data_IF_735148953154
#
_entry.id   IF_735148953154
#
_cell.length_a   1.000
_cell.length_b   1.000
_cell.length_c   1.000
_cell.angle_alpha   90.00
_cell.angle_beta   90.00
_cell.angle_gamma   90.00
#
_symmetry.space_group_name_H-M   'P 1'
#
loop_
_entity.id
_entity.type
_entity.pdbx_description
1 polymer ?
#
# COMPACT_ATOMS: atom_id res chain seq x y z
N UNK A 1 3.13 -11.56 -18.29
CA UNK A 1 4.03 -12.06 -18.13
C UNK A 1 3.33 -13.52 -17.95
N UNK A 2 3.89 -14.68 -18.65
CA UNK A 2 3.66 -15.59 -18.78
C UNK A 2 4.73 -16.50 -17.33
N UNK A 3 4.81 -16.91 -16.50
CA UNK A 3 6.02 -17.33 -15.26
C UNK A 3 6.21 -18.59 -16.04
N UNK A 4 5.66 -19.68 -16.72
CA UNK A 4 5.45 -20.88 -17.25
C UNK A 4 6.41 -21.01 -18.16
N UNK A 5 6.31 -19.87 -18.88
CA UNK A 5 7.05 -19.57 -20.58
C UNK A 5 8.55 -19.37 -19.98
N UNK A 6 10.10 -19.88 -20.94
CA UNK A 6 11.40 -19.54 -20.57
C UNK A 6 11.22 -18.99 -22.19
N UNK A 7 12.06 -18.12 -22.66
CA UNK A 7 12.90 -17.14 -21.45
C UNK A 7 11.33 -15.91 -21.37
N UNK A 8 11.35 -15.66 -20.25
CA UNK A 8 10.64 -15.07 -19.24
C UNK A 8 10.34 -13.56 -20.31
N UNK A 9 9.06 -13.13 -20.52
CA UNK A 9 8.88 -11.38 -21.26
C UNK A 9 8.09 -11.05 -21.11
N UNK A 10 7.34 -9.38 -21.14
CA UNK A 10 6.35 -8.95 -21.22
C UNK A 10 6.18 -8.64 -22.26
N UNK A 11 4.34 -9.61 -22.33
CA UNK A 11 3.47 -8.69 -22.86
C UNK A 11 2.60 -7.80 -23.18
N UNK A 12 2.63 -6.82 -23.92
CA UNK A 12 1.68 -5.94 -23.94
C UNK A 12 0.11 -5.71 -23.98
N UNK A 13 -0.13 -5.51 -22.83
CA UNK A 13 -1.90 -5.59 -22.19
C UNK A 13 -2.09 -3.83 -22.82
N UNK A 14 -3.70 -4.06 -22.72
CA UNK A 14 -4.66 -2.74 -23.61
C UNK A 14 -4.33 -1.72 -22.19
N UNK A 15 -3.85 -0.34 -22.89
CA UNK A 15 -3.84 0.61 -21.90
C UNK A 15 -4.78 0.70 -20.91
N UNK A 16 -4.32 1.52 -19.63
CA UNK A 16 -5.66 1.44 -18.52
C UNK A 16 -6.36 2.94 -19.16
N UNK A 17 -7.64 2.69 -19.43
CA UNK A 17 -7.86 3.92 -20.25
C UNK A 17 -8.24 5.68 -19.00
N UNK A 18 -8.25 4.67 -17.90
CA UNK A 18 -8.48 5.94 -16.60
C UNK A 18 -6.95 6.84 -17.02
N UNK A 19 -6.72 8.40 -16.49
CA UNK A 19 -5.55 8.98 -16.16
C UNK A 19 -4.72 8.83 -15.20
N UNK A 20 -3.38 9.07 -15.25
CA UNK A 20 -2.33 8.35 -14.49
C UNK A 20 -2.30 8.93 -13.54
N UNK A 21 -2.11 7.79 -12.42
CA UNK A 21 -1.93 7.64 -11.15
C UNK A 21 -0.79 7.12 -10.26
N UNK A 22 -1.06 7.86 -9.40
CA UNK A 22 -0.31 6.85 -7.95
C UNK A 22 -0.96 6.32 -6.98
N UNK A 23 0.17 4.90 -6.23
CA UNK A 23 -0.83 4.45 -4.96
C UNK A 23 -2.04 4.26 -4.99
N UNK A 24 -2.85 3.80 -6.66
CA UNK A 24 -3.83 3.34 -6.63
C UNK A 24 -4.47 2.34 -5.61
N UNK A 25 -5.66 1.97 -5.17
CA UNK A 25 -5.56 0.49 -4.70
C UNK A 25 -5.74 -0.41 -6.02
N UNK A 26 -5.61 -1.43 -5.98
CA UNK A 26 -4.76 -2.96 -6.94
C UNK A 26 -5.53 -4.13 -5.92
N UNK A 27 -6.31 -4.60 -6.44
CA UNK A 27 -6.84 -5.87 -6.20
C UNK A 27 -7.38 -7.24 -7.31
N UNK A 28 -6.64 -8.14 -7.06
CA UNK A 28 -6.84 -9.12 -8.04
C UNK A 28 -7.22 -10.78 -7.68
N UNK A 29 -7.96 -11.78 -8.41
CA UNK A 29 -8.81 -12.50 -8.45
C UNK A 29 -8.10 -13.68 -9.10
N UNK A 30 -7.10 -13.32 -9.66
CA UNK A 30 -6.54 -14.06 -11.25
C UNK A 30 -7.18 -13.92 -12.82
N UNK A 31 -8.18 -13.55 -12.36
CA UNK A 31 -9.82 -13.33 -13.76
C UNK A 31 -9.30 -11.68 -14.58
N UNK A 32 -9.96 -11.36 -13.02
CA UNK A 32 -10.11 -9.96 -13.28
C UNK A 32 -9.03 -9.24 -12.15
N UNK A 33 -8.68 -7.83 -12.64
CA UNK A 33 -7.92 -6.80 -11.55
C UNK A 33 -8.86 -5.57 -11.39
N UNK A 34 -9.17 -5.23 -10.22
CA UNK A 34 -9.28 -4.12 -9.70
C UNK A 34 -9.03 -2.41 -9.33
N UNK A 35 -9.21 -1.78 -9.91
CA UNK A 35 -8.25 -0.23 -9.57
C UNK A 35 -9.38 0.65 -9.52
N UNK A 36 -8.82 1.28 -8.01
CA UNK A 36 -9.58 1.59 -7.41
C UNK A 36 -8.83 3.14 -6.64
N UNK A 37 -9.39 4.52 -7.32
CA UNK A 37 -8.52 5.78 -6.46
C UNK A 37 -7.65 6.32 -7.02
N UNK A 38 -6.52 6.65 -6.18
CA UNK A 38 -5.13 6.75 -6.41
C UNK A 38 -5.02 7.92 -6.64
N UNK A 39 -3.78 8.95 -6.54
CA UNK A 39 -3.81 10.40 -6.94
C UNK A 39 -3.38 10.37 -8.38
N UNK A 40 -4.03 11.71 -9.27
CA UNK A 40 -3.60 11.46 -10.77
C UNK A 40 -4.47 13.33 -10.76
N UNK A 41 -3.91 13.60 -11.51
CA UNK A 41 -4.34 15.17 -12.39
C UNK A 41 -5.42 14.87 -13.79
N UNK A 42 -6.48 15.44 -13.53
CA UNK A 42 -7.72 15.31 -14.22
C UNK A 42 -7.68 15.60 -15.56
N UNK A 43 -7.44 16.85 -15.72
CA UNK A 43 -6.07 17.65 -16.53
C UNK A 43 -5.13 18.08 -16.48
N UNK A 44 -3.87 18.67 -17.29
CA UNK A 44 -2.41 19.14 -17.22
C UNK A 44 -2.71 19.68 -16.07
N UNK A 45 -3.51 21.37 -15.75
CA UNK A 45 -3.61 21.92 -15.35
C UNK A 45 -3.90 22.46 -13.78
N UNK A 46 -4.39 21.24 -13.92
CA UNK A 46 -4.93 20.76 -12.59
C UNK A 46 -4.20 20.51 -11.35
N UNK A 47 -4.45 21.28 -10.36
CA UNK A 47 -4.03 20.65 -8.65
C UNK A 47 -4.05 18.67 -9.12
N UNK A 48 -2.88 18.22 -8.22
CA UNK A 48 -3.23 16.61 -7.78
C UNK A 48 -4.17 16.72 -6.90
N UNK A 49 -5.31 15.59 -7.66
CA UNK A 49 -6.31 15.18 -6.25
C UNK A 49 -6.62 13.93 -6.21
N UNK A 50 -6.70 13.04 -5.20
CA UNK A 50 -7.51 11.82 -5.13
C UNK A 50 -8.93 11.63 -5.97
N UNK A 51 -8.52 10.89 -6.64
CA UNK A 51 -9.04 9.75 -7.97
C UNK A 51 -10.36 9.07 -6.77
N UNK A 52 -11.63 9.48 -7.73
CA UNK A 52 -12.68 8.81 -7.03
C UNK A 52 -13.42 7.81 -8.13
N UNK A 53 -12.99 7.03 -8.71
CA UNK A 53 -13.32 6.02 -9.78
C UNK A 53 -12.34 4.93 -9.60
N UNK A 54 -13.45 3.84 -10.39
CA UNK A 54 -12.69 2.48 -10.44
C UNK A 54 -13.10 1.74 -11.52
N UNK A 55 -11.63 0.87 -12.14
CA UNK A 55 -12.05 -0.06 -13.32
C UNK A 55 -11.76 -1.21 -12.63
N UNK A 56 -12.02 -1.93 -13.77
CA UNK A 56 -11.92 -3.59 -13.89
C UNK A 56 -11.20 -3.87 -15.28
N UNK A 57 -10.06 -4.88 -15.16
CA UNK A 57 -9.42 -5.47 -16.22
C UNK A 57 -9.91 -6.58 -16.55
N UNK A 58 -10.59 -7.34 -17.66
CA UNK A 58 -10.87 -8.71 -17.51
C UNK A 58 -9.84 -9.68 -18.17
N UNK A 59 -9.39 -10.82 -17.92
CA UNK A 59 -8.50 -11.66 -18.51
C UNK A 59 -9.05 -12.00 -19.77
N UNK A 60 -10.69 -12.74 -19.52
CA UNK A 60 -11.13 -13.58 -20.56
C UNK A 60 -11.32 -12.39 -22.23
N UNK A 61 -11.95 -11.01 -21.66
CA UNK A 61 -12.17 -10.41 -23.04
C UNK A 61 -10.99 -9.29 -23.34
N UNK A 62 -9.71 -9.75 -22.56
CA UNK A 62 -8.38 -8.70 -22.71
C UNK A 62 -9.20 -7.29 -22.85
N UNK A 63 -9.66 -6.70 -21.87
CA UNK A 63 -10.45 -5.28 -21.55
C UNK A 63 -10.37 -4.79 -20.59
N UNK A 64 -10.85 -3.42 -20.58
CA UNK A 64 -10.96 -2.63 -19.06
C UNK A 64 -11.64 -1.97 -19.34
N UNK A 65 -13.15 -1.93 -18.31
CA UNK A 65 -14.16 -1.69 -18.01
C UNK A 65 -14.29 -0.30 -16.91
N UNK A 66 -14.80 0.64 -16.76
CA UNK A 66 -15.04 1.29 -15.66
C UNK A 66 -16.13 1.05 -15.12
N UNK A 67 -15.92 1.25 -14.03
CA UNK A 67 -16.85 0.69 -13.23
C UNK A 67 -18.03 1.95 -12.71
N UNK A 68 -19.30 1.35 -12.90
CA UNK A 68 -20.17 2.21 -12.84
C UNK A 68 -20.69 2.52 -11.13
N UNK A 69 -19.94 3.13 -10.14
CA UNK A 69 -19.82 3.08 -9.04
C UNK A 69 -19.68 4.69 -8.03
N UNK A 70 -20.06 4.88 -7.19
CA UNK A 70 -19.79 6.19 -6.39
C UNK A 70 -18.78 5.53 -5.03
N UNK A 71 -17.54 5.98 -5.37
CA UNK A 71 -16.59 5.66 -3.97
C UNK A 71 -16.87 6.52 -2.88
N UNK A 72 -17.41 6.07 -1.94
CA UNK A 72 -17.58 6.43 -0.40
C UNK A 72 -16.77 7.49 0.05
N UNK A 73 -15.48 7.15 0.04
CA UNK A 73 -14.08 8.01 0.56
C UNK A 73 -13.08 7.98 -0.68
N UNK A 74 -12.19 8.71 -0.80
CA UNK A 74 -10.87 8.50 -1.53
C UNK A 74 -9.95 7.67 -0.79
N UNK A 75 -9.93 6.28 -1.39
CA UNK A 75 -8.66 5.34 -1.37
C UNK A 75 -7.16 5.43 -1.65
N UNK A 76 -6.55 6.91 -2.12
CA UNK A 76 -5.16 6.93 -1.96
C UNK A 76 -4.51 5.78 -0.93
N UNK A 77 -3.69 5.40 -1.78
CA UNK A 77 -2.78 4.65 -0.49
C UNK A 77 -3.15 3.54 0.64
N UNK A 78 -4.58 3.68 0.09
CA UNK A 78 -5.60 1.99 0.90
C UNK A 78 -4.71 1.01 0.39
N UNK A 79 -4.91 -0.12 1.31
CA UNK A 79 -5.10 -1.50 1.18
C UNK A 79 -5.69 -2.63 0.45
N UNK A 80 -6.40 -3.30 0.04
CA UNK A 80 -7.29 -3.90 -0.42
C UNK A 80 -7.16 -5.54 -0.65
N UNK A 81 -8.28 -6.08 -0.49
CA UNK A 81 -8.35 -7.97 -0.91
C UNK A 81 -9.95 -8.58 -1.02
N UNK A 82 -9.78 -9.46 -1.67
CA UNK A 82 -11.02 -10.25 -1.96
C UNK A 82 -11.38 -11.05 -0.33
N UNK A 83 -12.23 -11.07 0.05
CA UNK A 83 -13.01 -11.64 1.23
C UNK A 83 -13.39 -12.85 0.78
N UNK A 84 -14.07 -12.83 -0.59
CA UNK A 84 -14.91 -13.92 -1.31
C UNK A 84 -14.55 -13.16 -2.85
N UNK A 85 -15.64 -14.40 -3.51
CA UNK A 85 -15.08 -14.21 -4.52
C UNK A 85 -16.01 -13.01 -5.42
N UNK A 86 -17.09 -12.26 -4.41
CA UNK A 86 -17.92 -11.06 -4.89
C UNK A 86 -17.56 -9.73 -4.17
N UNK A 87 -16.87 -9.92 -3.29
CA UNK A 87 -16.56 -8.99 -2.35
C UNK A 87 -15.11 -8.49 -2.20
N UNK A 88 -14.70 -6.82 -2.05
CA UNK A 88 -13.71 -6.88 -1.56
C UNK A 88 -13.68 -5.71 -0.09
N UNK A 89 -12.49 -6.29 0.13
CA UNK A 89 -12.62 -5.20 1.27
C UNK A 89 -11.34 -4.23 1.49
N UNK A 90 -11.87 -2.85 1.94
CA UNK A 90 -10.84 -1.76 1.91
C UNK A 90 -10.31 -1.43 3.42
N UNK A 91 -8.66 -0.74 3.68
CA UNK A 91 -8.60 -0.46 4.85
C UNK A 91 -7.35 0.73 4.00
N UNK A 92 -8.10 1.84 4.71
CA UNK A 92 -6.79 3.02 5.24
C UNK A 92 -7.06 3.90 4.26
N UNK A 93 -6.34 4.70 3.27
CA UNK A 93 -6.15 5.71 2.76
C UNK A 93 -6.34 7.27 3.02
N UNK A 94 -6.25 7.69 2.40
CA UNK A 94 -5.97 9.57 2.47
C UNK A 94 -7.29 10.25 2.38
N UNK A 95 -7.81 11.11 3.47
CA UNK A 95 -9.05 11.93 3.12
C UNK A 95 -8.59 12.74 2.24
N UNK A 96 -9.63 12.51 1.45
CA UNK A 96 -9.64 13.16 0.03
C UNK A 96 -9.82 14.88 0.05
N UNK A 97 -10.28 14.87 0.78
CA UNK A 97 -10.88 16.83 1.45
C UNK A 97 -9.36 17.54 1.43
N UNK A 98 -8.74 16.48 2.65
CA UNK A 98 -7.53 17.53 3.80
C UNK A 98 -6.69 17.06 2.46
N UNK A 99 -6.11 16.00 1.47
CA UNK A 99 -4.77 15.74 0.23
C UNK A 99 -5.90 16.97 -0.65
N UNK A 100 -6.72 16.93 -1.05
CA UNK A 100 -7.15 18.36 -2.47
C UNK A 100 -7.15 19.95 -1.67
N UNK A 101 -7.17 19.80 -0.70
CA UNK A 101 -7.04 21.45 -0.19
C UNK A 101 -5.55 21.61 -0.26
N UNK A 102 -4.91 20.77 0.30
CA UNK A 102 -3.79 21.17 0.43
C UNK A 102 -2.28 21.23 -0.97
N UNK A 103 -3.14 20.70 -2.23
CA UNK A 103 -2.51 20.53 -3.57
C UNK A 103 -3.06 21.93 -4.44
N UNK A 104 -4.25 22.28 -3.66
CA UNK A 104 -4.69 23.32 -4.32
C UNK A 104 -3.84 24.56 -4.00
N UNK A 105 -4.00 24.70 -2.36
CA UNK A 105 -3.06 25.47 -1.81
C UNK A 105 -1.84 25.86 -2.37
N UNK A 106 -0.98 24.60 -2.31
CA UNK A 106 0.10 24.41 -3.37
C UNK A 106 0.54 25.24 -4.50
N UNK A 107 -0.56 25.09 -4.74
CA UNK A 107 -0.82 25.52 -6.76
C UNK A 107 -0.63 26.96 -6.53
N UNK A 108 -1.28 27.72 -5.69
CA UNK A 108 -1.71 29.07 -5.50
C UNK A 108 -0.70 30.16 -4.51
N UNK A 109 0.32 29.10 -4.10
CA UNK A 109 1.60 29.70 -3.62
C UNK A 109 2.40 30.34 -4.65
N UNK A 110 2.91 31.24 -4.37
CA UNK A 110 3.61 32.22 -4.98
C UNK A 110 5.24 32.09 -4.32
N UNK A 111 5.59 30.83 -4.96
CA UNK A 111 7.06 30.67 -5.26
C UNK A 111 7.76 29.60 -3.78
N UNK A 112 8.81 29.36 -3.98
CA UNK A 112 9.04 28.15 -2.88
C UNK A 112 8.75 28.19 -1.38
N UNK A 113 9.82 29.84 -0.79
CA UNK A 113 9.34 30.05 0.66
C UNK A 113 7.45 29.63 1.11
N UNK A 114 6.76 30.57 0.19
CA UNK A 114 5.46 30.05 0.44
C UNK A 114 4.93 28.41 0.55
N UNK A 115 5.34 27.68 -0.71
CA UNK A 115 5.07 26.23 -0.39
C UNK A 115 5.84 25.34 0.13
N UNK A 116 7.04 26.00 0.83
CA UNK A 116 7.43 25.50 2.22
C UNK A 116 7.01 25.68 3.53
N UNK A 117 6.38 26.70 4.04
CA UNK A 117 5.78 27.60 4.78
C UNK A 117 4.35 25.84 5.08
N UNK A 118 3.56 25.96 3.65
CA UNK A 118 2.11 25.06 3.74
C UNK A 118 2.94 24.06 3.60
N UNK A 119 3.37 23.27 3.40
CA UNK A 119 4.08 21.35 3.77
C UNK A 119 4.61 21.72 5.03
N UNK A 120 5.33 22.51 5.32
CA UNK A 120 5.63 22.48 7.12
C UNK A 120 4.28 22.72 7.78
N UNK A 121 3.19 23.45 7.99
CA UNK A 121 2.11 23.85 8.42
C UNK A 121 1.37 22.08 8.30
N UNK A 122 1.16 21.73 7.14
CA UNK A 122 0.61 20.57 6.80
C UNK A 122 0.96 19.02 7.42
N UNK A 123 2.08 19.09 7.66
CA UNK A 123 3.36 18.31 8.00
C UNK A 123 3.53 18.14 9.23
N UNK A 124 2.68 19.51 10.35
CA UNK A 124 3.05 19.93 11.79
C UNK A 124 2.08 19.28 12.22
N UNK A 125 0.97 18.58 11.48
CA UNK A 125 -1.02 18.56 11.95
C UNK A 125 -0.08 17.10 13.34
N UNK A 126 -1.38 17.05 14.12
CA UNK A 126 -1.94 15.60 15.16
C UNK A 126 -2.62 14.52 13.77
N UNK A 127 -2.03 13.76 14.26
CA UNK A 127 -1.93 12.55 13.32
C UNK A 127 -4.35 12.23 13.06
N UNK A 128 -5.17 12.95 13.96
CA UNK A 128 -6.23 13.07 13.92
C UNK A 128 -6.88 14.00 13.00
N UNK A 129 -5.82 14.96 12.48
CA UNK A 129 -6.11 16.15 11.58
C UNK A 129 -6.33 15.69 10.22
N UNK A 130 -5.48 14.48 10.23
CA UNK A 130 -5.45 14.11 8.64
C UNK A 130 -6.84 13.36 8.05
N UNK A 131 -7.63 12.90 8.94
CA UNK A 131 -8.83 11.89 8.95
C UNK A 131 -8.99 10.79 7.96
N UNK A 132 -7.78 10.09 7.88
CA UNK A 132 -7.24 9.17 7.00
C UNK A 132 -8.41 8.18 7.30
N UNK A 133 -8.78 7.22 6.31
CA UNK A 133 -9.89 6.74 6.49
C UNK A 133 -9.72 5.57 7.50
N UNK A 134 -10.56 5.64 8.29
CA UNK A 134 -10.59 5.06 9.64
C UNK A 134 -11.67 3.73 9.40
N UNK A 135 -12.55 3.75 8.33
CA UNK A 135 -13.38 2.59 8.30
C UNK A 135 -13.08 1.99 7.53
N UNK A 136 -13.69 0.02 7.48
CA UNK A 136 -13.20 -1.03 6.49
C UNK A 136 -14.62 -0.81 5.49
N UNK A 137 -14.16 -0.69 4.40
CA UNK A 137 -15.47 -0.35 3.17
C UNK A 137 -15.17 -2.04 2.68
N UNK A 138 -16.93 -2.39 2.15
CA UNK A 138 -16.91 -3.51 1.69
C UNK A 138 -17.11 -2.85 0.14
N UNK A 139 -16.85 -3.28 -1.30
CA UNK A 139 -17.45 -3.31 -2.17
C UNK A 139 -17.81 -4.73 -2.89
N UNK A 140 -19.30 -4.35 -3.24
CA UNK A 140 -19.98 -5.82 -3.74
C UNK A 140 -19.40 -5.41 -5.62
N UNK A 141 -19.21 -6.97 -6.13
CA UNK A 141 -18.93 -6.67 -7.44
C UNK A 141 -19.69 -6.60 -8.35
N UNK A 142 -20.82 -7.79 -7.57
CA UNK A 142 -21.90 -8.13 -8.77
C UNK A 142 -23.01 -6.59 -8.80
N UNK A 143 -23.47 -5.89 -7.33
CA UNK A 143 -23.88 -4.63 -7.47
C UNK A 143 -23.23 -3.34 -8.06
N UNK A 144 -22.33 -3.15 -7.90
CA UNK A 144 -20.97 -2.34 -7.89
C UNK A 144 -21.10 -1.26 -7.16
N UNK A 145 -21.43 -1.55 -5.90
CA UNK A 145 -21.72 -0.65 -4.75
C UNK A 145 -20.91 -0.81 -3.29
N UNK A 146 -21.04 0.76 -2.86
CA UNK A 146 -20.10 -0.05 -1.28
C UNK A 146 -20.63 0.15 -0.20
N UNK A 147 -20.78 -0.45 0.42
CA UNK A 147 -21.34 -0.51 1.67
C UNK A 147 -19.92 -0.26 3.10
N UNK A 148 -20.63 0.59 4.27
CA UNK A 148 -19.73 0.64 5.46
C UNK A 148 -19.85 -0.93 5.87
N UNK A 149 -18.35 -1.85 6.13
CA UNK A 149 -18.78 -2.68 6.90
C UNK A 149 -18.48 -2.96 8.28
N UNK A 150 -17.64 -2.32 8.74
CA UNK A 150 -17.27 -1.63 10.39
C UNK A 150 -16.45 -0.58 10.60
N UNK A 151 -16.52 -0.03 11.81
CA UNK A 151 -14.98 1.05 12.28
C UNK A 151 -13.59 0.23 12.48
N UNK A 152 -12.58 0.41 11.83
CA UNK A 152 -11.42 -0.16 12.48
C UNK A 152 -11.06 0.18 13.37
N UNK A 153 -10.81 -0.81 14.51
CA UNK A 153 -10.45 0.20 16.36
C UNK A 153 -9.32 -0.03 16.11
N UNK A 154 -8.10 -0.16 14.97
CA UNK A 154 -6.65 0.16 14.93
C UNK A 154 -6.83 1.83 13.86
N UNK A 155 -5.53 2.29 13.99
CA UNK A 155 -4.72 3.70 13.38
C UNK A 155 -4.93 3.33 11.42
N UNK A 156 -5.90 4.25 11.24
CA UNK A 156 -5.81 3.77 9.35
C UNK A 156 -4.56 3.87 8.91
N UNK A 157 -3.94 3.85 8.09
CA UNK A 157 -2.42 3.46 6.77
C UNK A 157 -2.80 3.99 5.88
N UNK A 158 -1.47 4.72 5.33
CA UNK A 158 -1.37 4.75 3.84
C UNK A 158 -0.19 3.83 3.62
N UNK A 159 -0.12 3.29 2.15
CA UNK A 159 0.81 2.52 2.06
C UNK A 159 1.44 1.33 3.16
N UNK A 160 0.05 0.70 3.87
CA UNK A 160 0.77 -0.25 4.61
C UNK A 160 0.87 -1.74 3.55
N UNK A 161 1.12 -3.13 4.20
CA UNK A 161 1.27 -4.03 3.63
C UNK A 161 -0.04 -5.16 3.18
N UNK A 162 -0.72 -5.14 2.92
CA UNK A 162 -1.54 -6.29 3.24
C UNK A 162 -1.37 -7.66 2.65
N UNK A 163 -1.48 -8.81 3.35
CA UNK A 163 -1.52 -10.23 3.27
C UNK A 163 -2.56 -11.06 3.57
N UNK A 164 -3.67 -11.73 3.06
CA UNK A 164 -4.78 -12.86 3.22
C UNK A 164 -4.08 -13.74 3.13
N UNK A 165 -4.46 -14.51 4.26
CA UNK A 165 -4.06 -16.08 4.78
C UNK A 165 -5.24 -16.68 5.22
N UNK A 166 -5.40 -17.77 4.37
CA UNK A 166 -6.66 -18.28 4.56
C UNK A 166 -8.13 -17.08 5.14
N UNK A 167 -8.80 -17.17 6.10
CA UNK A 167 -9.77 -16.24 6.61
C UNK A 167 -9.35 -15.25 7.34
N UNK A 168 -7.71 -14.93 7.63
CA UNK A 168 -6.98 -13.95 7.94
C UNK A 168 -6.28 -12.68 7.31
N UNK A 169 -7.04 -11.25 7.36
CA UNK A 169 -6.21 -10.19 6.72
C UNK A 169 -5.44 -9.82 7.76
N UNK A 170 -3.66 -9.40 7.39
CA UNK A 170 -2.86 -9.13 7.77
C UNK A 170 -2.27 -7.33 7.79
N UNK A 171 -2.50 -6.81 8.11
CA UNK A 171 -1.93 -5.19 8.08
C UNK A 171 -0.95 -5.10 8.55
N UNK A 172 0.32 -4.82 7.57
CA UNK A 172 1.91 -4.99 8.07
C UNK A 172 1.78 -3.41 7.86
N UNK A 173 2.47 -2.28 9.09
CA UNK A 173 2.94 -1.19 9.30
C UNK A 173 1.91 -0.11 8.36
N UNK A 174 2.61 0.30 7.81
CA UNK A 174 2.15 1.33 6.96
C UNK A 174 2.58 2.92 7.28
N UNK A 175 1.90 3.80 6.75
CA UNK A 175 2.04 5.26 7.55
C UNK A 175 1.04 5.43 8.15
N UNK A 176 1.12 5.87 9.27
CA UNK A 176 -0.20 6.68 10.26
C UNK A 176 -0.42 8.06 9.52
N UNK A 177 0.64 8.83 9.74
CA UNK A 177 0.24 10.14 9.02
C UNK A 177 1.82 10.16 7.81
N UNK A 178 1.66 11.27 7.25
CA UNK A 178 2.64 11.91 6.22
C UNK A 178 4.32 11.45 7.11
N UNK A 179 5.05 10.85 6.70
CA UNK A 179 5.93 10.41 7.27
C UNK A 179 6.63 9.82 8.56
N UNK A 180 5.63 9.46 9.13
CA UNK A 180 5.87 8.49 10.21
C UNK A 180 4.49 7.15 9.98
N UNK A 181 5.37 5.70 10.25
CA UNK A 181 4.81 4.58 9.92
C UNK A 181 4.40 4.23 11.51
N UNK A 182 3.66 2.74 11.39
CA UNK A 182 3.08 2.22 12.42
C UNK A 182 4.06 1.33 12.59
N UNK A 183 4.55 0.84 13.57
CA UNK A 183 5.28 -0.31 14.34
C UNK A 183 4.31 -1.62 14.59
N UNK A 184 2.84 -1.41 14.44
CA UNK A 184 2.26 -2.49 14.60
C UNK A 184 2.04 -3.38 12.82
N UNK A 185 1.87 -4.88 13.38
CA UNK A 185 1.22 -6.03 12.45
C UNK A 185 -0.05 -6.14 13.10
N UNK A 186 -0.89 -6.01 12.31
CA UNK A 186 -2.75 -6.65 12.80
C UNK A 186 -3.18 -7.71 12.10
N UNK A 187 -3.80 -8.19 12.65
CA UNK A 187 -4.70 -9.20 12.12
C UNK A 187 -5.93 -9.34 12.43
N UNK A 188 -7.06 -9.81 11.47
CA UNK A 188 -8.47 -8.93 11.47
C UNK A 188 -9.03 -10.06 11.04
N UNK A 189 -10.36 -10.62 11.56
CA UNK A 189 -10.61 -11.51 11.44
C UNK A 189 -12.61 -11.06 11.09
N UNK A 190 -13.03 -11.55 10.10
CA UNK A 190 -14.62 -10.85 9.55
C UNK A 190 -15.29 -11.87 9.43
N UNK A 191 -16.36 -11.73 10.37
CA UNK A 191 -17.56 -12.64 11.32
C UNK A 191 -18.78 -12.57 10.49
N UNK A 192 -19.52 -13.43 10.92
CA UNK A 192 -20.72 -13.11 10.32
C UNK A 192 -21.79 -12.15 10.98
N UNK A 193 -22.64 -11.20 10.11
CA UNK A 193 -23.65 -10.02 10.83
C UNK A 193 -22.34 -8.88 10.59
N UNK A 194 -21.65 -8.55 9.60
CA UNK A 194 -20.61 -7.43 9.90
C UNK A 194 -19.49 -6.82 11.24
N UNK A 195 -19.24 -8.48 11.98
CA UNK A 195 -18.36 -8.35 13.24
C UNK A 195 -17.22 -8.28 12.40
N UNK A 196 -16.54 -7.55 13.34
CA UNK A 196 -14.76 -7.48 13.24
C UNK A 196 -14.43 -8.29 14.77
N UNK A 197 -13.34 -9.29 14.28
CA UNK A 197 -12.30 -9.44 15.69
C UNK A 197 -10.98 -8.84 15.26
N UNK A 198 -9.90 -8.34 16.03
CA UNK A 198 -9.09 -7.67 15.64
C UNK A 198 -8.38 -8.65 16.35
N UNK A 199 -6.80 -8.26 16.36
CA UNK A 199 -5.35 -9.45 17.11
C UNK A 199 -4.42 -8.64 16.73
N UNK A 200 -3.50 -7.94 18.01
CA UNK A 200 -2.30 -7.64 17.43
C UNK A 200 -1.71 -8.88 17.23
N UNK A 201 -0.35 -8.78 16.49
CA UNK A 201 0.56 -9.80 15.82
C UNK A 201 2.20 -8.93 16.36
N UNK A 202 2.37 -9.98 16.26
CA UNK A 202 4.66 -9.98 16.82
C UNK A 202 4.53 -8.64 15.66
N UNK A 203 5.53 -7.60 16.14
CA UNK A 203 6.17 -6.66 15.80
C UNK A 203 7.52 -7.05 15.46
N UNK A 204 7.89 -6.32 14.28
CA UNK A 204 9.19 -6.35 13.90
C UNK A 204 10.14 -5.73 14.93
N UNK A 205 9.51 -4.38 14.77
CA UNK A 205 10.61 -3.68 16.39
C UNK A 205 10.40 -4.41 17.07
N UNK A 206 9.98 -5.50 17.49
CA UNK A 206 10.30 -6.22 18.48
C UNK A 206 11.58 -7.01 18.57
N UNK A 207 11.97 -7.30 17.33
CA UNK A 207 13.46 -7.96 16.85
C UNK A 207 14.34 -7.15 16.40
N UNK A 208 14.32 -6.18 16.15
CA UNK A 208 15.20 -5.22 15.51
C UNK A 208 14.62 -3.87 16.01
N UNK A 209 15.27 -3.73 17.17
CA UNK A 209 14.84 -2.44 17.74
C UNK A 209 15.27 -0.76 17.12
N UNK A 210 15.95 -1.25 15.96
CA UNK A 210 16.18 -0.12 14.68
C UNK A 210 15.05 0.29 13.73
N UNK A 211 14.05 -0.92 14.25
CA UNK A 211 13.23 -0.75 12.97
C UNK A 211 12.10 0.92 13.39
N UNK A 212 11.89 1.23 12.19
CA UNK A 212 10.89 3.12 12.62
C UNK A 212 9.56 2.13 11.60
N UNK A 213 9.55 1.63 11.27
CA UNK A 213 7.97 0.92 10.40
C UNK A 213 8.39 1.35 8.85
N UNK A 214 7.21 0.59 8.28
CA UNK A 214 7.67 0.44 6.75
C UNK A 214 6.49 1.04 6.56
N UNK A 215 6.62 1.53 5.20
CA UNK A 215 5.21 2.00 4.29
C UNK A 215 5.59 1.47 2.87
N UNK A 216 4.85 1.23 1.81
CA UNK A 216 5.08 0.84 0.31
C UNK A 216 5.97 -0.41 0.35
N UNK A 217 5.65 -1.28 1.52
CA UNK A 217 6.51 -2.53 1.07
C UNK A 217 5.87 -3.49 0.29
N UNK A 218 6.47 -4.72 -0.60
CA UNK A 218 5.72 -5.97 -1.18
C UNK A 218 5.13 -6.88 -0.07
N UNK A 219 4.56 -7.62 -0.29
CA UNK A 219 3.88 -8.26 0.77
C UNK A 219 3.52 -9.48 0.11
N UNK A 220 3.16 -10.80 0.60
CA UNK A 220 2.71 -12.01 0.26
C UNK A 220 2.42 -13.91 0.94
N UNK A 221 2.75 -14.07 0.65
CA UNK A 221 2.56 -15.60 0.71
C UNK A 221 3.83 -16.22 0.26
N UNK A 222 4.67 -16.77 0.73
CA UNK A 222 5.97 -17.72 0.64
C UNK A 222 5.73 -18.84 1.35
N UNK A 223 5.58 -20.24 0.69
CA UNK A 223 5.71 -21.57 1.58
C UNK A 223 4.32 -21.10 2.30
N UNK A 224 3.16 -20.79 2.13
CA UNK A 224 2.08 -20.51 2.83
C UNK A 224 2.42 -19.22 4.48
N UNK A 225 3.85 -18.75 4.52
CA UNK A 225 4.76 -17.74 5.01
C UNK A 225 3.86 -16.40 4.78
N UNK A 226 3.45 -15.91 5.99
CA UNK A 226 3.46 -14.09 5.48
C UNK A 226 4.77 -14.01 5.75
N UNK A 227 4.68 -12.52 4.72
CA UNK A 227 5.92 -12.15 4.50
C UNK A 227 5.75 -10.72 3.98
N UNK A 228 6.77 -10.16 4.04
CA UNK A 228 6.99 -8.75 3.86
C UNK A 228 8.58 -8.12 3.31
N UNK A 229 8.20 -7.57 2.50
CA UNK A 229 9.62 -7.36 1.70
C UNK A 229 9.63 -5.62 1.43
N UNK A 230 11.31 -5.44 1.27
CA UNK A 230 11.48 -4.02 1.42
C UNK A 230 10.34 -2.80 2.31
N UNK A 231 10.22 -1.70 1.32
CA UNK A 231 9.39 -0.57 1.91
C UNK A 231 10.29 0.29 2.30
N UNK A 232 10.02 2.02 2.00
CA UNK A 232 10.85 3.03 2.71
C UNK A 232 10.04 3.44 4.38
N UNK A 233 11.01 3.85 4.72
CA UNK A 233 10.99 4.60 6.12
C UNK A 233 11.74 5.92 6.46
N UNK A 234 11.69 6.56 7.90
CA UNK A 234 12.97 7.46 7.79
C UNK A 234 13.31 7.31 9.87
N UNK A 235 14.97 7.42 9.54
CA UNK A 235 15.77 7.05 10.64
C UNK A 235 15.47 8.48 11.97
N UNK A 236 14.72 7.49 13.22
CA UNK A 236 14.86 8.95 13.95
C UNK A 236 13.23 9.17 13.83
N UNK A 237 12.42 8.99 12.93
CA UNK A 237 10.98 9.62 12.68
C UNK A 237 9.96 9.02 14.28
N UNK A 238 10.12 7.81 15.13
CA UNK A 238 9.65 7.36 15.90
C UNK A 238 9.77 8.27 17.37
N UNK A 239 11.33 8.62 17.12
CA UNK A 239 11.91 8.79 18.23
C UNK A 239 11.42 10.92 18.21
N UNK A 240 11.08 11.31 16.78
CA UNK A 240 10.84 12.54 16.61
C UNK A 240 8.96 12.82 17.09
N UNK A 241 8.43 11.62 16.83
CA UNK A 241 7.25 11.68 17.61
C UNK A 241 6.94 11.84 18.57
N UNK A 242 7.60 10.86 19.30
CA UNK A 242 7.61 10.46 20.87
C UNK A 242 8.14 11.65 21.92
N UNK A 243 8.80 12.80 21.01
CA UNK A 243 9.82 13.94 21.89
C UNK A 243 8.48 14.54 21.38
N UNK A 244 7.06 14.67 21.06
CA UNK A 244 6.05 16.01 20.77
C UNK A 244 6.76 16.54 19.29
N UNK A 245 7.42 15.65 18.27
CA UNK A 245 7.48 16.47 17.40
C UNK A 245 6.69 16.11 16.24
N UNK A 246 6.02 16.99 15.97
CA UNK A 246 4.47 16.15 15.00
C UNK A 246 5.31 16.03 13.58
N UNK A 247 5.96 17.09 12.70
CA UNK A 247 6.53 16.91 11.32
C UNK A 247 8.08 15.74 12.07
N UNK A 248 7.42 14.84 12.64
CA UNK A 248 8.71 14.04 12.74
C UNK A 248 9.60 13.64 11.89
N UNK A 249 9.76 13.76 10.74
CA UNK A 249 10.89 13.05 9.73
C UNK A 249 11.25 14.57 8.90
N UNK A 250 10.99 15.89 9.61
CA UNK A 250 11.74 17.14 9.55
C UNK A 250 13.15 16.85 9.17
N UNK A 251 13.83 17.28 8.02
CA UNK A 251 15.09 17.11 8.33
C UNK A 251 15.77 15.79 8.07
N UNK A 252 14.91 14.77 8.40
CA UNK A 252 15.63 13.11 7.70
C UNK A 252 15.49 12.96 6.52
N UNK A 253 16.55 11.86 6.42
CA UNK A 253 16.39 11.04 5.07
C UNK A 253 15.53 10.52 4.68
N UNK A 254 14.75 9.61 3.73
CA UNK A 254 14.28 8.79 3.19
C UNK A 254 15.34 7.55 3.11
N UNK A 255 15.03 6.67 3.78
CA UNK A 255 15.81 5.20 3.28
C UNK A 255 14.70 4.35 3.01
N UNK A 256 15.43 3.04 2.10
CA UNK A 256 14.44 1.97 1.17
C UNK A 256 15.27 0.59 2.21
N UNK A 257 13.73 -0.16 2.67
CA UNK A 257 14.56 -1.51 2.94
C UNK A 257 15.04 -2.54 1.88
N UNK A 258 15.76 -3.27 2.42
CA UNK A 258 16.32 -4.73 1.41
C UNK A 258 15.81 -5.86 2.44
N UNK A 259 15.55 -5.77 3.53
CA UNK A 259 15.02 -6.73 4.13
C UNK A 259 13.95 -7.87 3.95
N UNK A 260 14.15 -8.81 3.78
CA UNK A 260 12.77 -10.27 3.52
C UNK A 260 12.45 -10.58 4.89
N UNK A 261 11.53 -9.82 5.63
CA UNK A 261 10.74 -10.09 6.96
C UNK A 261 9.87 -11.84 6.55
N UNK A 262 10.06 -12.55 7.20
CA UNK A 262 9.17 -13.83 7.67
C UNK A 262 8.41 -13.51 8.67
N UNK A 263 6.89 -13.78 8.61
CA UNK A 263 6.20 -14.46 10.08
C UNK A 263 6.18 -15.20 10.58
N UNK A 264 6.93 -15.99 11.52
CA UNK A 264 6.62 -17.10 12.21
C UNK A 264 5.51 -16.89 13.36
N UNK A 265 4.77 -18.29 13.38
CA UNK A 265 3.91 -18.16 14.51
C UNK A 265 3.84 -18.88 15.99
N UNK A 266 5.30 -18.87 15.93
CA UNK A 266 5.97 -19.43 17.23
C UNK A 266 6.56 -18.83 17.71
N UNK A 267 7.71 -17.81 17.01
CA UNK A 267 8.62 -16.79 17.20
C UNK A 267 8.59 -15.42 16.83
N UNK A 268 7.57 -15.02 16.05
CA UNK A 268 7.19 -13.65 15.21
C UNK A 268 8.17 -13.49 14.18
N UNK A 269 7.96 -11.94 13.96
CA UNK A 269 8.83 -11.66 13.08
C UNK A 269 10.44 -12.06 13.05
N UNK A 270 11.28 -12.34 11.49
CA UNK A 270 12.32 -12.62 11.48
C UNK A 270 12.99 -12.53 10.28
N UNK A 271 13.74 -11.87 10.06
CA UNK A 271 14.72 -11.46 8.88
C UNK A 271 15.26 -12.13 8.48
N UNK A 272 14.75 -13.25 7.21
CA UNK A 272 15.25 -13.95 6.81
C UNK A 272 16.06 -14.25 5.72
N UNK A 273 15.97 -13.10 4.97
CA UNK A 273 16.32 -12.47 3.54
C UNK A 273 16.90 -10.95 3.34
N UNK A 274 17.83 -10.76 2.41
CA UNK A 274 17.52 -9.34 1.99
C UNK A 274 17.58 -9.45 0.27
N UNK A 275 17.13 -8.45 -0.30
CA UNK A 275 17.16 -8.50 -2.13
C UNK A 275 18.32 -7.80 -2.03
N UNK A 276 19.21 -7.68 -3.20
CA UNK A 276 20.03 -7.34 -3.98
C UNK A 276 20.50 -5.83 -3.28
N UNK A 277 18.63 -5.06 -3.25
CA UNK A 277 19.27 -3.57 -3.26
C UNK A 277 17.72 -3.05 -2.48
N UNK A 278 17.74 -2.16 -1.71
CA UNK A 278 16.47 -1.61 -1.34
C UNK A 278 15.31 -1.28 -2.01
N UNK A 279 14.33 -1.14 -1.99
CA UNK A 279 13.24 -0.56 -2.74
C UNK A 279 11.66 -0.75 -1.88
N UNK A 280 11.15 0.10 -2.72
CA UNK A 280 9.66 0.27 -1.75
C UNK A 280 8.49 0.63 -3.52
N UNK A 281 7.08 0.86 -3.13
CA UNK A 281 6.35 1.48 -3.55
C UNK A 281 5.95 0.28 -5.21
N UNK A 282 6.48 -0.72 -5.18
CA UNK A 282 6.31 -1.85 -6.84
C UNK A 282 5.29 -2.21 -6.32
N UNK A 283 4.81 -3.44 -7.45
CA UNK A 283 4.31 -4.23 -7.27
C UNK A 283 4.54 -6.01 -6.73
N UNK A 284 3.52 -6.61 -5.46
CA UNK A 284 4.35 -8.02 -5.42
C UNK A 284 2.87 -8.99 -5.79
N UNK A 285 3.41 -9.88 -5.90
CA UNK A 285 1.91 -11.45 -6.50
C UNK A 285 2.51 -12.64 -6.18
N UNK A 286 1.87 -13.57 -4.85
CA UNK A 286 2.37 -14.39 -4.70
C UNK A 286 1.54 -15.34 -5.97
N UNK A 287 2.67 -16.42 -6.59
CA UNK A 287 2.37 -17.10 -7.16
C UNK A 287 3.27 -18.45 -6.91
N UNK A 288 2.28 -19.69 -6.84
CA UNK A 288 2.71 -20.86 -6.07
C UNK A 288 3.01 -20.68 -4.45
N UNK A 289 4.06 -20.86 -4.39
CA UNK A 289 5.45 -20.85 -3.26
C UNK A 289 6.44 -20.08 -3.03
N UNK A 290 6.39 -19.19 -3.82
CA UNK A 290 6.60 -17.93 -4.21
C UNK A 290 6.18 -16.32 -4.37
N UNK A 291 7.07 -15.38 -3.84
CA UNK A 291 6.67 -13.86 -4.25
C UNK A 291 7.64 -12.84 -5.72
N UNK A 292 6.58 -12.58 -6.38
CA UNK A 292 6.81 -11.64 -7.74
C UNK A 292 6.98 -10.08 -7.36
N UNK A 293 8.44 -9.78 -6.53
CA UNK A 293 8.35 -8.21 -6.66
C UNK A 293 8.69 -7.77 -8.37
N UNK A 294 7.95 -6.76 -8.57
CA UNK A 294 8.42 -5.84 -9.60
C UNK A 294 8.34 -4.39 -9.72
N UNK A 295 9.34 -4.31 -10.06
CA UNK A 295 9.96 -2.29 -10.32
C UNK A 295 9.59 -1.72 -9.02
N UNK A 296 8.98 -0.43 -8.71
CA UNK A 296 9.19 0.49 -7.64
C UNK A 296 10.77 1.37 -7.52
N UNK A 297 10.29 2.05 -6.62
CA UNK A 297 11.27 3.17 -6.23
C UNK A 297 12.48 2.76 -5.04
N UNK A 298 13.88 2.77 -6.16
CA UNK A 298 15.24 2.72 -5.76
C UNK A 298 15.55 4.23 -4.44
N UNK A 299 16.44 3.97 -3.50
CA UNK A 299 17.13 5.00 -2.81
C UNK A 299 17.52 6.17 -3.58
N UNK A 300 18.03 5.85 -5.31
CA UNK A 300 18.40 6.74 -5.96
C UNK A 300 17.51 8.15 -6.60
N UNK A 301 16.12 7.56 -5.80
CA UNK A 301 14.93 8.19 -7.02
C UNK A 301 14.36 7.17 -8.08
N UNK A 302 15.32 6.71 -8.68
CA UNK A 302 14.97 6.08 -10.33
C UNK A 302 14.15 4.84 -9.52
N UNK A 303 13.48 4.84 -11.09
CA UNK A 303 12.36 3.72 -10.87
C UNK A 303 13.55 2.17 -10.94
N UNK A 304 13.39 0.96 -10.49
CA UNK A 304 13.66 -0.19 -10.52
C UNK A 304 13.09 -1.02 -12.25
N UNK A 305 14.04 -1.30 -12.58
CA UNK A 305 13.58 -2.44 -14.02
C UNK A 305 13.59 -3.68 -13.50
N UNK A 306 13.63 -4.10 -12.67
CA UNK A 306 13.78 -5.45 -11.98
C UNK A 306 12.75 -6.19 -11.79
N UNK A 307 12.70 -7.57 -12.03
CA UNK A 307 11.59 -8.34 -11.45
C UNK A 307 12.44 -9.76 -10.84
N UNK A 308 11.72 -9.44 -9.34
CA UNK A 308 12.67 -10.76 -8.54
C UNK A 308 11.28 -11.77 -8.02
N UNK A 309 12.14 -13.06 -8.21
CA UNK A 309 11.11 -14.14 -7.82
C UNK A 309 11.74 -14.79 -6.64
N UNK A 310 11.64 -14.34 -5.51
CA UNK A 310 11.85 -14.54 -4.13
C UNK A 310 11.01 -16.02 -3.46
N UNK A 311 11.56 -17.18 -3.05
CA UNK A 311 11.21 -18.75 -2.76
C UNK A 311 12.20 -19.15 -1.73
N UNK A 312 12.04 -19.76 -0.86
CA UNK A 312 12.89 -19.98 0.41
C UNK A 312 14.18 -20.95 -0.52
N UNK A 313 13.70 -21.00 -1.52
CA UNK A 313 15.19 -21.60 -2.53
C UNK A 313 15.54 -20.35 -3.32
N UNK A 314 16.40 -19.39 -2.73
CA UNK A 314 16.64 -18.09 -3.57
C UNK A 314 16.97 -18.59 -4.87
N UNK A 315 16.36 -17.81 -5.29
CA UNK A 315 16.76 -18.34 -6.91
C UNK A 315 16.64 -16.70 -7.78
N UNK A 316 17.70 -16.08 -7.80
CA UNK A 316 17.92 -14.77 -8.88
C UNK A 316 17.72 -15.30 -9.91
N UNK A 317 16.44 -15.03 -10.65
CA UNK A 317 16.13 -15.04 -12.15
C UNK A 317 16.24 -13.37 -12.32
N UNK A 318 16.90 -12.77 -13.19
CA UNK A 318 17.35 -11.54 -13.75
C UNK A 318 16.09 -11.92 -14.89
N UNK A 319 15.56 -10.78 -14.86
CA UNK A 319 14.37 -10.59 -16.22
C UNK A 319 14.84 -9.73 -17.51
N UNK A 320 15.37 -10.32 -18.54
CA UNK A 320 15.53 -9.20 -19.62
C UNK A 320 14.76 -8.75 -20.12
#
# INVERSE_FOLDING_TARGET
MDVDQQPLCWKPAPSFPGVARNDAVCASNGREMYIFSGAGKLNSEDPLTVLMDGYVFSLESESWQKIDTSLPVGLLGASADFVDEKNLLFFGGYCKEVFDRLFAELANCKGATEQQRTLEAFMSQSIDRYGWNQDIWQFDIANSSWHLYCDNPNAATCGASLVKHKQLFVLIEGEIKPGLRSLKTTGYHFLEGQKLSTQALPRIVDQDDGHEGIAGGYSGLINNTITLVGGAYFIGSQSNFAQGRNYSHQGLTKHYSDSIWQLDSEDGWKEAAKMPEGCAYGVSIAVDDSLIVIGGELASGCTSDRCLIISDTNRESSLC
#
